data_IF_870744996943
#
_entry.id   IF_870744996943
#
_cell.length_a   1.000
_cell.length_b   1.000
_cell.length_c   1.000
_cell.angle_alpha   90.00
_cell.angle_beta   90.00
_cell.angle_gamma   90.00
#
_symmetry.space_group_name_H-M   'P 1'
#
loop_
_entity.id
_entity.type
_entity.pdbx_description
1 polymer ?
#
# COMPACT_ATOMS: atom_id res chain seq x y z
N UNK A 1 14.22 11.26 1.30
CA UNK A 1 15.45 10.85 0.67
C UNK A 1 15.61 11.33 -0.54
N UNK A 2 16.76 11.89 -1.00
CA UNK A 2 17.17 12.55 -2.70
C UNK A 2 17.63 11.46 -3.56
N UNK A 3 17.88 9.76 -3.33
CA UNK A 3 18.11 8.71 -3.95
C UNK A 3 17.20 8.01 -4.53
N UNK A 4 16.99 6.70 -5.28
CA UNK A 4 16.26 5.73 -5.61
C UNK A 4 17.08 5.08 -4.52
N UNK A 5 16.11 3.88 -3.83
CA UNK A 5 16.23 2.95 -2.75
C UNK A 5 15.00 1.45 -3.53
N UNK A 6 16.01 0.48 -4.32
CA UNK A 6 15.40 -0.64 -4.31
C UNK A 6 15.05 -1.62 -2.99
N UNK A 7 13.73 -2.25 -3.53
CA UNK A 7 13.32 -3.17 -2.35
C UNK A 7 13.08 -4.32 -3.10
N UNK A 8 13.84 -5.52 -2.83
CA UNK A 8 13.82 -6.81 -3.33
C UNK A 8 13.66 -7.53 -2.34
N UNK A 9 12.39 -8.35 -2.88
CA UNK A 9 11.73 -9.52 -2.17
C UNK A 9 11.60 -10.65 -2.96
N UNK A 10 12.94 -11.60 -2.47
CA UNK A 10 13.20 -12.85 -2.84
C UNK A 10 12.51 -13.99 -2.03
N UNK A 11 11.55 -14.86 -2.13
CA UNK A 11 10.79 -15.57 -1.66
C UNK A 11 10.75 -16.86 -2.39
N UNK A 12 10.59 -18.17 -2.03
CA UNK A 12 10.46 -19.84 -2.12
C UNK A 12 9.61 -20.55 -0.89
N UNK A 13 8.94 -21.09 -1.58
CA UNK A 13 8.49 -22.36 -0.77
C UNK A 13 9.55 -23.53 -0.81
N UNK A 14 9.25 -23.56 0.74
CA UNK A 14 10.53 -24.62 1.01
C UNK A 14 9.83 -25.97 1.17
N UNK A 15 10.49 -27.19 0.99
CA UNK A 15 9.96 -28.73 1.42
C UNK A 15 10.30 -28.93 2.94
N UNK A 16 8.59 -28.88 2.83
CA UNK A 16 8.56 -29.63 4.69
C UNK A 16 9.61 -30.52 5.38
N UNK A 17 10.15 -31.66 4.82
CA UNK A 17 10.72 -32.69 5.18
C UNK A 17 12.06 -32.32 5.54
N UNK A 18 12.83 -30.85 4.66
CA UNK A 18 13.78 -30.42 4.78
C UNK A 18 14.14 -29.83 6.01
N UNK A 19 12.86 -28.83 6.66
CA UNK A 19 12.97 -28.53 7.63
C UNK A 19 12.83 -29.16 8.42
N UNK A 20 12.61 -30.29 9.37
CA UNK A 20 12.19 -31.12 10.00
C UNK A 20 13.37 -31.47 10.73
N UNK A 21 14.25 -31.78 10.45
CA UNK A 21 15.75 -32.08 10.46
C UNK A 21 16.57 -30.59 10.50
N UNK A 22 16.10 -29.63 10.61
CA UNK A 22 17.27 -28.31 11.29
C UNK A 22 16.17 -28.19 12.57
N UNK A 23 14.77 -27.51 12.66
CA UNK A 23 14.26 -27.46 13.58
C UNK A 23 14.32 -28.38 14.71
N UNK A 24 14.60 -29.82 14.22
CA UNK A 24 15.62 -31.06 15.09
C UNK A 24 16.27 -30.74 15.98
N UNK A 25 16.93 -30.61 15.29
CA UNK A 25 18.56 -30.00 15.40
C UNK A 25 18.78 -28.93 16.09
N UNK A 26 17.83 -27.41 15.87
CA UNK A 26 17.69 -26.28 16.65
C UNK A 26 16.78 -26.15 18.37
N UNK A 27 15.98 -27.34 18.28
CA UNK A 27 15.00 -27.65 19.31
C UNK A 27 16.27 -28.55 20.32
N UNK A 28 16.70 -29.65 20.18
CA UNK A 28 18.10 -29.94 21.35
C UNK A 28 19.01 -28.70 21.38
N UNK A 29 19.37 -28.25 20.37
CA UNK A 29 20.13 -26.93 21.27
C UNK A 29 19.78 -26.39 21.87
N UNK A 30 18.56 -25.46 21.57
CA UNK A 30 17.73 -24.53 22.84
C UNK A 30 17.32 -25.35 23.91
N UNK A 31 16.86 -26.74 23.75
CA UNK A 31 16.95 -27.53 25.50
C UNK A 31 18.86 -27.88 26.18
N UNK A 32 19.32 -28.00 25.60
CA UNK A 32 20.22 -28.10 25.95
C UNK A 32 21.04 -27.10 26.75
N UNK A 33 20.88 -25.47 26.28
CA UNK A 33 21.27 -24.24 26.78
C UNK A 33 20.05 -23.65 27.72
N UNK A 34 19.16 -24.29 27.79
CA UNK A 34 18.15 -24.12 29.30
C UNK A 34 18.32 -25.27 29.69
N UNK A 35 19.08 -26.44 30.31
CA UNK A 35 19.26 -27.29 31.06
C UNK A 35 20.37 -26.87 31.97
N UNK A 36 21.81 -26.35 30.80
CA UNK A 36 22.73 -25.39 31.73
C UNK A 36 22.82 -24.27 32.31
N UNK A 37 21.59 -23.80 32.05
CA UNK A 37 21.46 -22.45 32.85
C UNK A 37 21.09 -22.83 34.16
N UNK A 38 20.10 -23.65 34.18
CA UNK A 38 19.19 -24.35 35.15
C UNK A 38 20.32 -25.33 36.16
N UNK A 39 21.32 -25.64 35.61
CA UNK A 39 22.41 -26.52 36.13
C UNK A 39 23.01 -25.11 37.14
N UNK A 40 23.55 -24.37 36.55
CA UNK A 40 24.68 -23.34 36.76
C UNK A 40 23.82 -22.19 37.58
N UNK A 41 22.66 -22.23 37.63
CA UNK A 41 21.43 -21.37 38.52
C UNK A 41 21.77 -19.94 37.60
N UNK A 42 22.15 -19.94 36.70
CA UNK A 42 21.91 -18.20 35.80
C UNK A 42 20.98 -18.19 35.14
N UNK A 43 20.29 -16.59 34.88
CA UNK A 43 19.48 -16.41 34.31
C UNK A 43 19.20 -16.16 33.04
N UNK A 44 17.84 -17.27 32.11
CA UNK A 44 17.99 -17.36 31.44
C UNK A 44 17.52 -16.40 30.39
N UNK A 45 18.39 -15.51 29.23
CA UNK A 45 17.89 -14.45 28.79
C UNK A 45 16.69 -14.70 27.35
N UNK A 46 15.83 -13.59 28.41
CA UNK A 46 14.77 -13.78 27.14
C UNK A 46 14.55 -13.91 25.89
N UNK A 47 15.80 -13.55 24.95
CA UNK A 47 15.82 -13.85 23.92
C UNK A 47 15.77 -15.59 23.88
N UNK A 48 16.37 -16.48 24.53
CA UNK A 48 16.64 -17.58 24.48
C UNK A 48 15.25 -18.31 24.09
N UNK A 49 14.49 -17.79 25.49
CA UNK A 49 13.08 -18.39 26.07
C UNK A 49 11.80 -17.51 24.68
N UNK A 50 11.61 -16.77 24.50
CA UNK A 50 11.20 -16.14 22.96
C UNK A 50 11.60 -16.99 21.50
N UNK A 51 13.04 -17.59 21.55
CA UNK A 51 13.45 -18.42 20.59
C UNK A 51 12.91 -19.86 20.66
N UNK A 52 13.18 -20.45 21.49
CA UNK A 52 12.71 -21.53 22.05
C UNK A 52 10.75 -21.64 21.51
N UNK A 53 10.28 -21.06 22.28
CA UNK A 53 9.01 -20.55 22.03
C UNK A 53 8.45 -20.55 20.47
N UNK A 54 9.07 -19.68 19.49
CA UNK A 54 8.98 -19.48 18.40
C UNK A 54 9.34 -20.63 17.91
N UNK A 55 10.19 -20.96 18.06
CA UNK A 55 10.62 -22.59 17.48
C UNK A 55 9.54 -23.87 17.45
N UNK A 56 8.86 -24.25 18.92
CA UNK A 56 7.96 -24.63 19.01
C UNK A 56 6.64 -25.05 18.18
N UNK A 57 6.10 -23.36 18.30
CA UNK A 57 5.41 -22.62 17.15
C UNK A 57 5.92 -22.92 15.87
N UNK A 58 6.99 -22.88 15.06
CA UNK A 58 7.23 -23.47 13.64
C UNK A 58 7.15 -24.75 13.30
N UNK A 59 6.98 -25.67 15.05
CA UNK A 59 7.53 -26.80 14.83
C UNK A 59 5.95 -27.39 14.73
N UNK A 60 4.90 -27.04 15.53
CA UNK A 60 3.71 -26.95 15.47
C UNK A 60 3.26 -26.92 13.95
N UNK A 61 3.30 -25.65 13.65
CA UNK A 61 2.97 -24.93 11.98
C UNK A 61 3.61 -26.28 10.72
N UNK A 62 4.44 -26.57 10.73
CA UNK A 62 5.20 -27.61 9.73
C UNK A 62 4.82 -28.79 10.47
N UNK A 63 3.94 -29.32 11.46
CA UNK A 63 2.93 -30.50 11.87
C UNK A 63 1.67 -30.51 11.02
N UNK A 64 0.85 -29.50 11.40
CA UNK A 64 -0.13 -29.15 10.57
C UNK A 64 -0.09 -28.70 8.86
N UNK A 65 1.18 -29.01 8.24
CA UNK A 65 1.04 -29.12 6.96
C UNK A 65 0.71 -28.13 6.90
N UNK A 66 1.33 -27.02 7.39
CA UNK A 66 0.77 -25.55 6.85
C UNK A 66 2.41 -25.29 5.74
N UNK A 67 1.99 -24.20 4.79
CA UNK A 67 2.91 -23.82 3.78
C UNK A 67 3.85 -22.74 4.34
N UNK A 68 5.12 -23.12 4.27
CA UNK A 68 6.58 -22.29 5.11
C UNK A 68 6.79 -21.72 3.26
N UNK A 69 7.58 -20.26 3.93
CA UNK A 69 8.40 -20.20 2.78
C UNK A 69 9.75 -19.10 3.80
N UNK A 70 10.49 -19.79 2.77
CA UNK A 70 11.97 -19.18 3.30
C UNK A 70 11.93 -17.28 2.16
N UNK A 71 12.28 -16.85 2.77
CA UNK A 71 12.12 -15.00 2.32
C UNK A 71 13.26 -13.93 2.57
N UNK A 72 13.90 -13.58 1.57
CA UNK A 72 14.68 -12.15 2.39
C UNK A 72 14.20 -10.62 1.55
N UNK A 73 14.22 -9.67 2.32
CA UNK A 73 14.02 -8.44 1.61
C UNK A 73 15.64 -7.84 1.92
N UNK A 74 15.80 -7.06 0.95
CA UNK A 74 17.12 -6.66 0.62
C UNK A 74 16.83 -5.48 -0.07
N UNK A 75 17.45 -4.24 0.60
CA UNK A 75 17.64 -2.94 0.36
C UNK A 75 18.97 -2.33 -0.83
N UNK A 76 18.52 -2.63 -2.00
CA UNK A 76 19.70 -2.12 -3.24
C UNK A 76 19.98 -0.75 -2.74
N UNK A 77 21.33 0.04 -2.43
CA UNK A 77 21.28 1.44 -2.97
C UNK A 77 22.60 1.20 -4.20
N UNK A 78 22.22 2.22 -5.26
CA UNK A 78 23.60 1.98 -6.16
C UNK A 78 23.79 3.99 -5.97
N UNK A 79 25.08 3.83 -6.57
CA UNK A 79 25.50 5.56 -6.56
C UNK A 79 26.82 5.29 -7.45
N UNK A 80 27.19 6.44 -8.13
CA UNK A 80 27.78 6.47 -9.43
C UNK A 80 30.04 6.65 -8.66
N UNK A 81 29.80 6.75 -7.84
CA UNK A 81 31.06 6.63 -6.77
C UNK A 81 30.94 6.19 -5.12
N UNK A 82 32.58 5.76 -4.78
CA UNK A 82 32.45 5.41 -3.33
C UNK A 82 32.07 6.14 -2.19
N UNK A 83 32.53 7.07 -2.71
CA UNK A 83 31.99 8.08 -1.89
C UNK A 83 30.48 8.50 -1.57
N UNK A 84 29.84 8.46 -2.48
CA UNK A 84 28.83 8.74 -2.65
C UNK A 84 27.89 7.91 -2.14
N UNK A 85 27.74 6.79 -2.07
CA UNK A 85 27.50 5.21 -2.24
C UNK A 85 27.31 5.17 -0.54
N UNK A 86 28.75 5.16 0.19
CA UNK A 86 28.94 5.17 1.37
C UNK A 86 27.46 6.90 2.30
N UNK A 87 27.95 7.73 1.51
CA UNK A 87 26.62 8.46 1.97
C UNK A 87 25.49 8.25 2.09
N UNK A 88 24.92 7.79 0.87
CA UNK A 88 23.21 7.39 0.49
C UNK A 88 23.11 6.01 1.48
N UNK A 89 24.30 4.96 1.78
CA UNK A 89 23.98 4.01 2.74
C UNK A 89 23.97 4.29 4.05
N UNK A 90 24.68 5.39 4.57
CA UNK A 90 24.13 6.21 5.81
C UNK A 90 22.97 6.57 5.80
N UNK A 91 22.36 7.28 4.52
CA UNK A 91 21.24 8.33 5.00
C UNK A 91 20.10 7.10 5.13
N UNK A 92 20.19 6.20 4.55
CA UNK A 92 19.13 4.93 4.61
C UNK A 92 19.20 4.37 6.10
N UNK A 93 20.70 3.81 6.54
CA UNK A 93 20.61 3.57 8.02
C UNK A 93 19.87 4.06 8.94
N UNK A 94 20.51 5.63 8.56
CA UNK A 94 19.69 6.54 9.58
C UNK A 94 18.09 6.82 9.61
N UNK A 95 17.64 6.82 8.46
CA UNK A 95 16.25 6.57 8.41
C UNK A 95 15.54 5.67 9.27
N UNK A 96 15.79 4.46 9.12
CA UNK A 96 15.20 3.14 9.40
C UNK A 96 15.79 2.87 11.16
N UNK A 97 16.86 3.71 11.56
CA UNK A 97 16.95 3.91 13.01
C UNK A 97 16.27 4.88 13.64
N UNK A 98 15.68 5.91 13.28
CA UNK A 98 14.39 6.90 13.60
C UNK A 98 13.22 6.31 12.91
N UNK A 99 12.91 5.09 12.40
CA UNK A 99 11.58 4.25 12.41
C UNK A 99 11.82 3.53 13.50
N UNK A 100 12.97 3.02 14.03
CA UNK A 100 12.85 2.35 15.43
C UNK A 100 12.60 0.66 14.63
N UNK A 101 13.62 0.29 13.45
CA UNK A 101 13.90 -1.06 12.27
C UNK A 101 15.34 -1.26 12.36
N UNK A 102 15.56 -2.32 12.76
CA UNK A 102 17.00 -2.70 12.57
C UNK A 102 17.09 -3.14 11.36
N UNK A 103 18.40 -2.73 10.60
CA UNK A 103 19.00 -3.33 9.34
C UNK A 103 20.37 -3.24 9.45
N UNK A 104 20.47 -5.02 9.33
CA UNK A 104 22.24 -5.38 8.61
C UNK A 104 22.77 -4.75 7.31
N UNK A 105 23.88 -4.70 7.58
CA UNK A 105 24.55 -4.23 6.87
C UNK A 105 25.59 -5.37 5.99
N UNK A 106 25.02 -5.65 5.12
CA UNK A 106 26.10 -6.58 3.43
C UNK A 106 27.71 -6.88 3.52
N UNK A 107 28.34 -6.13 4.13
CA UNK A 107 29.71 -5.49 4.26
C UNK A 107 30.56 -6.53 3.08
N UNK A 108 30.44 -7.93 3.80
CA UNK A 108 31.47 -8.94 3.70
C UNK A 108 30.49 -9.85 2.67
N UNK A 109 29.29 -9.82 2.30
CA UNK A 109 28.69 -10.58 1.88
C UNK A 109 28.09 -10.06 0.56
N UNK A 110 27.95 -8.95 0.16
CA UNK A 110 27.66 -7.99 -1.07
C UNK A 110 27.74 -8.70 -2.68
N UNK A 111 29.11 -9.67 -1.99
CA UNK A 111 29.30 -10.36 -3.64
C UNK A 111 28.22 -11.31 -4.16
N UNK A 112 28.40 -12.75 -2.63
CA UNK A 112 27.37 -13.43 -2.64
C UNK A 112 25.95 -13.45 -2.90
N UNK A 113 25.45 -12.00 -2.36
CA UNK A 113 24.32 -11.34 -2.30
C UNK A 113 24.17 -10.88 -3.77
N UNK A 114 24.39 -10.43 -4.06
CA UNK A 114 24.39 -9.43 -5.60
C UNK A 114 24.09 -10.85 -6.74
N UNK A 115 25.15 -11.97 -6.29
CA UNK A 115 24.86 -13.72 -7.39
C UNK A 115 23.65 -13.81 -6.97
N UNK A 116 23.35 -13.91 -5.59
CA UNK A 116 21.82 -14.65 -5.38
C UNK A 116 20.58 -14.12 -5.52
N UNK A 117 20.80 -12.59 -5.65
CA UNK A 117 19.75 -11.73 -6.08
C UNK A 117 19.56 -11.54 -7.50
N UNK A 118 20.42 -12.21 -8.44
CA UNK A 118 20.23 -12.37 -10.25
C UNK A 118 18.76 -12.65 -10.09
N UNK A 119 18.02 -13.08 -11.17
CA UNK A 119 16.79 -12.87 -11.91
C UNK A 119 16.72 -14.45 -11.70
N UNK A 120 15.66 -15.57 -12.01
CA UNK A 120 16.35 -17.00 -11.94
C UNK A 120 16.64 -17.19 -11.03
N UNK A 121 17.94 -16.77 -10.01
CA UNK A 121 18.43 -17.81 -9.02
C UNK A 121 17.24 -18.17 -8.06
N UNK A 122 17.99 -19.60 -7.71
CA UNK A 122 17.34 -20.00 -6.28
C UNK A 122 17.79 -18.86 -5.15
N UNK A 123 16.92 -19.02 -3.49
CA UNK A 123 17.89 -18.43 -2.45
C UNK A 123 18.58 -20.08 -2.72
N UNK A 124 19.92 -19.30 -2.15
CA UNK A 124 21.16 -20.23 -2.40
C UNK A 124 21.70 -20.48 -0.89
N UNK A 125 22.75 -21.41 -0.68
CA UNK A 125 22.83 -21.73 0.49
C UNK A 125 23.71 -20.61 1.70
N UNK A 126 24.19 -19.44 0.80
CA UNK A 126 25.09 -19.11 1.46
C UNK A 126 24.18 -17.65 1.62
N UNK A 127 22.90 -17.27 1.23
CA UNK A 127 22.17 -16.59 2.04
C UNK A 127 21.25 -16.92 2.57
N UNK A 128 21.78 -17.84 3.03
CA UNK A 128 20.49 -18.29 4.68
C UNK A 128 20.54 -17.49 5.92
N UNK A 129 21.54 -16.78 5.86
CA UNK A 129 22.52 -16.04 7.42
C UNK A 129 21.10 -14.80 7.13
N UNK A 130 20.69 -14.44 6.10
CA UNK A 130 19.90 -13.24 5.25
C UNK A 130 18.17 -13.38 4.58
N UNK A 131 17.90 -14.95 5.51
CA UNK A 131 16.37 -14.80 5.17
C UNK A 131 15.51 -15.28 5.98
N UNK A 132 14.48 -15.15 6.14
CA UNK A 132 13.49 -15.88 7.18
C UNK A 132 13.08 -16.65 6.67
N UNK A 133 12.41 -17.18 8.07
CA UNK A 133 11.77 -18.55 7.67
C UNK A 133 9.96 -17.90 8.06
N UNK A 134 8.77 -17.91 7.17
CA UNK A 134 7.83 -17.52 7.33
C UNK A 134 6.45 -18.34 7.44
N UNK A 135 5.49 -18.74 7.42
CA UNK A 135 4.58 -19.01 7.42
C UNK A 135 3.77 -18.58 5.84
N UNK A 136 2.73 -18.69 5.07
CA UNK A 136 2.44 -17.86 3.96
C UNK A 136 1.56 -16.86 3.80
N UNK A 137 0.82 -17.15 5.02
CA UNK A 137 0.27 -15.92 5.82
C UNK A 137 1.20 -15.22 6.82
N UNK A 138 1.73 -15.15 7.65
CA UNK A 138 2.90 -14.32 8.02
C UNK A 138 3.17 -13.55 6.60
N UNK A 139 3.62 -14.10 5.27
CA UNK A 139 4.49 -13.80 4.82
C UNK A 139 3.31 -12.07 4.01
N UNK A 140 2.49 -13.09 3.56
CA UNK A 140 1.16 -12.10 3.44
C UNK A 140 1.06 -10.60 4.24
N UNK A 141 1.14 -10.60 5.77
CA UNK A 141 1.05 -9.61 6.39
C UNK A 141 2.25 -8.73 6.51
N UNK A 142 3.41 -9.08 5.79
CA UNK A 142 4.27 -7.82 4.92
C UNK A 142 3.79 -6.74 4.07
N UNK A 143 2.14 -7.34 3.52
CA UNK A 143 1.95 -6.64 2.54
C UNK A 143 2.56 -6.58 0.86
N UNK A 144 3.78 -7.12 -0.01
CA UNK A 144 4.21 -6.73 -0.33
C UNK A 144 3.74 -6.74 -1.95
N UNK A 145 2.56 -6.77 -1.78
CA UNK A 145 1.52 -6.64 -2.72
C UNK A 145 0.00 -5.59 -3.19
N UNK A 146 0.53 -4.87 -1.75
CA UNK A 146 -1.09 -3.63 -1.33
C UNK A 146 -0.63 -2.89 -2.47
N UNK A 147 -1.68 -2.64 -2.96
CA UNK A 147 -1.34 -1.20 -3.48
C UNK A 147 -2.68 -0.37 -2.85
N UNK A 148 -2.24 0.99 -2.43
CA UNK A 148 -3.52 2.49 -2.06
C UNK A 148 -4.32 2.64 -2.75
N UNK A 149 -5.19 1.75 -3.16
CA UNK A 149 -6.48 2.31 -4.52
C UNK A 149 -7.65 2.38 -3.76
N UNK A 150 -8.05 3.67 -3.98
CA UNK A 150 -9.68 3.89 -3.22
C UNK A 150 -10.44 4.03 -4.41
N UNK A 151 -11.65 4.31 -4.52
CA UNK A 151 -13.09 4.38 -4.90
C UNK A 151 -13.31 2.82 -6.35
N UNK A 152 -14.00 3.52 -7.01
CA UNK A 152 -14.17 2.36 -8.02
C UNK A 152 -13.44 2.10 -9.28
N UNK A 153 -13.50 0.63 -9.91
CA UNK A 153 -12.68 0.89 -11.36
C UNK A 153 -12.99 1.47 -12.38
N UNK A 154 -14.35 1.50 -12.48
CA UNK A 154 -15.39 2.24 -13.09
C UNK A 154 -15.95 4.06 -12.44
N UNK A 155 -15.87 4.43 -13.62
CA UNK A 155 -16.85 5.79 -13.68
C UNK A 155 -15.78 6.98 -13.92
N UNK A 156 -16.03 8.10 -12.51
CA UNK A 156 -15.71 9.54 -13.02
C UNK A 156 -14.24 9.79 -11.49
N UNK A 157 -13.86 10.66 -12.74
CA UNK A 157 -12.44 11.10 -12.01
C UNK A 157 -12.97 12.05 -10.90
N UNK A 158 -12.71 11.73 -9.51
CA UNK A 158 -13.16 12.50 -8.27
C UNK A 158 -11.25 13.44 -7.31
N UNK A 159 -10.65 12.40 -7.97
CA UNK A 159 -9.31 13.06 -7.22
C UNK A 159 -8.41 11.88 -7.35
N UNK A 160 -7.30 11.63 -6.79
CA UNK A 160 -5.77 11.01 -6.53
C UNK A 160 -5.83 10.61 -4.94
N UNK A 161 -5.10 9.60 -5.23
CA UNK A 161 -4.37 9.00 -3.14
C UNK A 161 -3.05 9.59 -3.38
N UNK A 162 -2.81 10.29 -2.34
CA UNK A 162 -1.85 10.90 -1.96
C UNK A 162 -1.11 9.57 -1.18
N UNK A 163 0.19 8.90 -1.20
CA UNK A 163 0.49 7.94 -0.63
C UNK A 163 1.72 8.41 0.74
N UNK A 164 1.55 9.29 0.31
CA UNK A 164 3.04 10.11 1.11
C UNK A 164 2.33 10.41 2.89
N UNK A 165 2.98 9.53 3.73
CA UNK A 165 2.80 9.94 5.15
C UNK A 165 3.17 11.39 5.71
N UNK A 166 4.13 12.11 4.88
CA UNK A 166 4.46 13.10 5.12
C UNK A 166 4.21 14.58 5.09
N UNK A 167 4.39 15.52 5.25
CA UNK A 167 3.86 16.49 4.99
C UNK A 167 5.07 17.04 3.35
N UNK A 168 4.04 17.77 2.19
CA UNK A 168 4.45 17.97 1.23
C UNK A 168 5.01 19.65 1.23
N UNK A 169 6.26 19.82 0.74
CA UNK A 169 6.90 21.33 0.28
C UNK A 169 6.16 22.24 -0.10
N UNK A 170 5.34 21.76 -1.25
CA UNK A 170 4.45 22.15 -1.71
C UNK A 170 3.35 21.51 -2.62
N UNK A 171 2.12 22.28 -3.48
CA UNK A 171 1.01 21.21 -4.14
C UNK A 171 1.59 20.84 -5.42
N UNK A 172 1.99 21.40 -6.35
CA UNK A 172 2.31 20.54 -7.57
C UNK A 172 3.59 19.29 -7.42
N UNK A 173 4.09 19.16 -6.66
CA UNK A 173 5.32 18.15 -5.78
C UNK A 173 4.09 16.87 -5.47
N UNK A 174 3.41 17.38 -4.83
CA UNK A 174 2.24 16.21 -3.88
C UNK A 174 1.58 15.66 -4.95
N UNK A 175 0.58 16.47 -6.31
CA UNK A 175 0.13 16.19 -7.19
C UNK A 175 0.65 15.48 -8.55
N UNK A 176 1.98 15.65 -8.76
CA UNK A 176 3.11 14.67 -9.39
C UNK A 176 3.15 13.41 -8.70
N UNK A 177 3.22 13.31 -7.39
CA UNK A 177 3.48 11.92 -6.52
C UNK A 177 2.11 11.32 -6.58
N UNK A 178 0.95 11.94 -6.90
CA UNK A 178 -0.03 11.00 -6.90
C UNK A 178 -0.04 10.42 -7.87
N UNK A 179 0.04 8.85 -8.07
CA UNK A 179 -0.44 8.26 -9.41
C UNK A 179 -1.43 7.60 -9.70
N UNK A 180 -1.93 7.11 -8.19
CA UNK A 180 -3.32 6.67 -7.89
C UNK A 180 -4.89 7.19 -8.22
N UNK A 181 -5.20 7.29 -9.39
CA UNK A 181 -6.72 7.92 -9.47
C UNK A 181 -7.72 7.39 -8.86
N UNK A 182 -8.23 8.52 -8.03
CA UNK A 182 -9.72 7.95 -7.32
C UNK A 182 -10.78 7.82 -8.88
N UNK A 183 -11.54 6.78 -8.90
CA UNK A 183 -12.82 6.70 -10.03
C UNK A 183 -14.23 6.39 -8.79
N UNK A 184 -15.10 7.21 -9.18
CA UNK A 184 -15.97 6.72 -8.64
C UNK A 184 -17.47 7.29 -9.44
N UNK A 185 -18.33 5.92 -8.95
CA UNK A 185 -19.70 5.77 -10.09
C UNK A 185 -20.86 5.60 -9.14
N UNK A 186 -21.47 6.58 -8.57
CA UNK A 186 -22.51 6.48 -7.20
C UNK A 186 -23.83 5.56 -8.06
N UNK A 187 -23.77 5.09 -9.51
CA UNK A 187 -25.06 3.93 -9.92
C UNK A 187 -24.73 2.87 -10.16
N UNK A 188 -23.75 2.32 -8.84
CA UNK A 188 -22.80 1.20 -9.30
C UNK A 188 -23.66 0.39 -8.15
N UNK A 189 -24.06 0.88 -7.11
CA UNK A 189 -24.97 0.27 -6.29
C UNK A 189 -26.33 -0.19 -6.60
N UNK A 190 -26.57 0.01 -7.68
CA UNK A 190 -28.12 -0.01 -7.65
C UNK A 190 -28.01 -1.53 -8.84
N UNK A 191 -27.06 -1.40 -9.33
CA UNK A 191 -27.43 -2.77 -10.64
C UNK A 191 -26.57 -3.92 -9.82
N UNK A 192 -27.85 -4.72 -10.18
CA UNK A 192 -27.85 -6.67 -9.80
C UNK A 192 -26.63 -7.05 -10.44
N UNK A 193 -25.60 -8.05 -10.10
CA UNK A 193 -24.52 -8.99 -10.51
C UNK A 193 -23.73 -8.37 -10.71
N UNK A 194 -23.53 -7.37 -9.79
CA UNK A 194 -21.78 -6.93 -10.07
C UNK A 194 -21.09 -7.73 -8.84
N UNK A 195 -19.88 -8.72 -9.55
CA UNK A 195 -19.34 -9.18 -9.15
C UNK A 195 -18.23 -8.44 -7.68
N UNK A 196 -18.26 -8.48 -6.68
CA UNK A 196 -17.39 -8.64 -5.20
C UNK A 196 -18.55 -6.92 -5.10
N UNK A 197 -19.65 -7.06 -5.70
CA UNK A 197 -20.68 -5.71 -4.90
C UNK A 197 -20.85 -6.09 -3.88
N UNK A 198 -20.78 -5.28 -2.26
CA UNK A 198 -20.69 -5.68 -0.55
C UNK A 198 -22.00 -4.99 -0.42
N UNK A 199 -22.79 -3.99 -1.37
CA UNK A 199 -23.79 -3.13 -0.51
C UNK A 199 -24.20 -2.84 -1.68
N UNK A 200 -25.88 -2.47 -1.53
CA UNK A 200 -26.61 -2.06 -2.32
C UNK A 200 -27.30 -0.55 -2.39
N UNK A 201 -26.69 0.04 -1.29
CA UNK A 201 -26.85 1.17 -1.00
C UNK A 201 -26.06 2.15 -1.44
N UNK A 202 -26.43 2.85 -2.56
CA UNK A 202 -25.88 3.90 -2.89
C UNK A 202 -26.01 5.41 -2.31
N UNK A 203 -25.88 5.55 -1.02
CA UNK A 203 -26.57 6.63 -0.44
C UNK A 203 -24.52 7.10 0.22
N UNK A 204 -23.99 8.18 -0.33
CA UNK A 204 -22.91 8.72 0.00
C UNK A 204 -23.22 10.27 1.26
N UNK A 205 -22.41 10.42 2.24
CA UNK A 205 -22.30 11.11 2.86
C UNK A 205 -20.62 12.15 2.78
N UNK A 206 -20.93 13.69 2.37
CA UNK A 206 -19.59 14.01 2.54
C UNK A 206 -19.55 14.50 3.66
N UNK A 207 -18.66 14.67 4.37
CA UNK A 207 -18.63 15.54 5.60
C UNK A 207 -17.36 16.07 5.54
N UNK A 208 -16.80 17.45 6.31
CA UNK A 208 -15.57 18.61 6.19
C UNK A 208 -15.94 19.95 6.64
N UNK A 209 -14.52 20.76 7.26
CA UNK A 209 -14.68 21.96 7.24
C UNK A 209 -15.16 22.61 6.20
N UNK A 210 -15.27 23.83 6.81
CA UNK A 210 -15.87 25.24 5.86
C UNK A 210 -14.76 25.49 4.98
N UNK A 211 -14.63 25.78 3.64
CA UNK A 211 -13.60 25.83 2.68
C UNK A 211 -12.60 24.69 2.25
N UNK A 212 -12.56 23.67 2.95
CA UNK A 212 -12.01 22.26 2.15
C UNK A 212 -12.66 21.37 1.11
N UNK A 213 -13.51 22.13 -0.13
CA UNK A 213 -13.62 21.35 -1.09
C UNK A 213 -14.80 21.00 -1.32
N UNK A 214 -15.91 20.57 -0.10
CA UNK A 214 -16.75 19.45 -0.08
C UNK A 214 -18.24 19.91 -0.63
N UNK A 215 -17.89 21.42 -0.97
CA UNK A 215 -19.07 21.85 -2.57
C UNK A 215 -18.44 21.23 -3.86
N UNK A 216 -17.47 21.93 -3.93
CA UNK A 216 -16.47 21.43 -4.68
C UNK A 216 -16.88 19.60 -5.33
N UNK A 217 -16.16 18.86 -4.28
CA UNK A 217 -16.82 17.24 -4.73
C UNK A 217 -17.81 16.92 -5.10
N UNK A 218 -19.30 17.75 -4.45
CA UNK A 218 -20.43 17.48 -4.24
C UNK A 218 -21.33 18.07 -5.63
N UNK A 219 -20.46 18.98 -6.39
CA UNK A 219 -20.72 19.26 -7.65
C UNK A 219 -20.33 18.64 -9.05
N UNK A 220 -18.99 18.25 -8.42
CA UNK A 220 -18.52 17.29 -9.31
C UNK A 220 -19.10 15.85 -9.36
N UNK A 221 -19.54 15.56 -8.14
CA UNK A 221 -19.99 14.25 -8.50
C UNK A 221 -21.30 14.60 -9.89
N UNK A 222 -22.65 15.30 -8.46
CA UNK A 222 -23.19 15.86 -9.45
C UNK A 222 -23.97 15.67 -10.76
N UNK A 223 -22.67 16.48 -11.27
CA UNK A 223 -22.24 17.02 -13.13
C UNK A 223 -21.93 15.91 -13.41
N UNK A 224 -21.45 14.90 -13.08
CA UNK A 224 -20.98 13.70 -13.16
C UNK A 224 -21.73 12.91 -13.52
N UNK A 225 -23.08 12.70 -12.61
CA UNK A 225 -24.28 11.55 -13.08
C UNK A 225 -25.39 12.04 -13.36
N UNK A 226 -25.43 13.76 -13.68
CA UNK A 226 -26.25 14.65 -14.65
C UNK A 226 -25.71 14.56 -15.92
N UNK A 227 -24.64 14.02 -16.65
CA UNK A 227 -24.10 13.60 -17.90
C UNK A 227 -24.44 12.14 -18.06
N UNK A 228 -25.30 11.41 -17.34
CA UNK A 228 -25.90 9.86 -17.47
C UNK A 228 -27.49 9.63 -17.72
N UNK A 229 -27.91 9.43 -17.97
CA UNK A 229 -29.29 8.85 -18.31
C UNK A 229 -30.58 8.80 -17.34
N UNK A 230 -29.75 9.28 -16.25
CA UNK A 230 -30.55 9.56 -14.65
C UNK A 230 -31.13 10.52 -14.93
N UNK A 231 -32.28 10.88 -13.81
CA UNK A 231 -33.37 12.02 -13.25
C UNK A 231 -32.47 12.22 -11.96
N UNK A 232 -31.72 13.90 -11.93
CA UNK A 232 -30.97 14.26 -11.37
C UNK A 232 -32.06 14.98 -10.30
N UNK A 233 -31.95 15.86 -9.24
CA UNK A 233 -32.16 16.79 -7.89
C UNK A 233 -31.19 17.00 -7.78
N UNK A 234 -30.43 18.66 -7.54
CA UNK A 234 -30.05 18.94 -6.38
C UNK A 234 -30.44 19.85 -5.36
N UNK A 235 -29.95 20.41 -4.95
CA UNK A 235 -30.81 21.25 -3.59
C UNK A 235 -29.42 21.94 -3.08
N UNK A 236 -29.45 23.35 -3.79
CA UNK A 236 -28.55 24.12 -3.84
C UNK A 236 -28.84 25.27 -2.88
N UNK A 237 -28.64 25.33 -1.32
CA UNK A 237 -29.17 26.66 -0.71
C UNK A 237 -28.23 27.80 -0.68
N UNK A 238 -27.34 27.46 -1.16
CA UNK A 238 -26.17 28.56 -1.13
C UNK A 238 -26.19 29.58 -2.85
N UNK A 239 -27.09 29.11 -3.56
CA UNK A 239 -27.14 28.70 -5.18
C UNK A 239 -25.58 29.46 -6.05
N UNK A 240 -24.75 28.73 -5.36
CA UNK A 240 -23.41 28.79 -6.12
C UNK A 240 -23.50 28.12 -7.77
N UNK A 241 -24.29 27.24 -7.73
CA UNK A 241 -24.62 26.20 -9.15
C UNK A 241 -25.85 27.24 -9.88
N UNK A 242 -26.43 27.78 -9.11
CA UNK A 242 -27.61 28.38 -10.24
C UNK A 242 -26.44 29.99 -10.75
N UNK A 243 -25.76 30.53 -9.70
CA UNK A 243 -24.86 31.54 -10.55
C UNK A 243 -24.09 31.26 -11.53
N UNK A 244 -23.05 29.95 -11.55
CA UNK A 244 -22.07 29.55 -12.28
C UNK A 244 -23.30 29.56 -13.53
N UNK A 245 -24.04 28.98 -13.39
CA UNK A 245 -24.74 28.44 -14.76
C UNK A 245 -25.37 29.62 -15.25
N UNK A 246 -25.72 30.88 -14.81
CA UNK A 246 -26.21 32.23 -15.68
C UNK A 246 -25.28 32.60 -15.66
N UNK A 247 -24.17 32.37 -15.44
CA UNK A 247 -22.73 33.47 -15.82
C UNK A 247 -22.14 32.75 -17.47
N UNK A 248 -22.67 31.29 -17.31
CA UNK A 248 -22.06 31.12 -18.53
C UNK A 248 -23.42 30.87 -19.51
N UNK A 249 -24.18 31.03 -19.48
CA UNK A 249 -25.59 30.82 -20.26
C UNK A 249 -25.64 32.20 -20.97
N UNK A 250 -25.41 33.39 -19.90
CA UNK A 250 -25.07 35.01 -20.34
C UNK A 250 -23.44 35.06 -21.39
N UNK A 251 -22.89 34.40 -21.35
CA UNK A 251 -21.75 34.57 -22.42
C UNK A 251 -21.73 34.27 -23.75
N UNK A 252 -21.91 34.77 -24.63
CA UNK A 252 -22.36 35.10 -25.78
C UNK A 252 -21.42 34.50 -27.03
N UNK A 253 -20.07 33.68 -26.65
CA UNK A 253 -19.48 32.54 -27.67
C UNK A 253 -20.11 30.89 -27.21
N UNK A 254 -20.74 30.81 -25.59
CA UNK A 254 -21.05 29.56 -25.17
C UNK A 254 -22.44 29.63 -25.91
N UNK A 255 -23.23 30.90 -26.34
CA UNK A 255 -24.78 31.32 -27.09
C UNK A 255 -24.43 30.52 -28.42
N UNK A 256 -23.53 31.13 -29.16
CA UNK A 256 -23.30 30.76 -30.54
C UNK A 256 -22.92 29.46 -30.74
N UNK A 257 -22.04 28.64 -29.47
CA UNK A 257 -21.66 26.90 -29.63
C UNK A 257 -23.08 26.12 -29.43
N UNK A 258 -24.29 26.33 -28.10
CA UNK A 258 -25.89 25.77 -28.00
C UNK A 258 -26.20 25.98 -30.05
N UNK A 259 -26.80 27.51 -30.31
CA UNK A 259 -27.38 27.28 -31.61
C UNK A 259 -26.73 26.33 -32.90
N UNK A 260 -25.80 25.88 -32.60
CA UNK A 260 -25.12 25.44 -33.33
C UNK A 260 -25.13 23.38 -33.06
N UNK A 261 -25.74 23.28 -32.26
CA UNK A 261 -25.55 21.47 -31.36
C UNK A 261 -26.72 21.49 -30.61
N UNK A 262 -27.08 20.02 -31.19
CA UNK A 262 -28.33 20.07 -30.17
C UNK A 262 -28.62 19.74 -28.52
N UNK A 263 -28.35 20.45 -27.84
CA UNK A 263 -27.97 20.24 -26.33
C UNK A 263 -28.95 21.22 -25.51
N UNK A 264 -30.38 20.17 -25.21
CA UNK A 264 -31.12 20.80 -24.32
C UNK A 264 -30.69 20.67 -22.78
N UNK A 265 -30.23 21.46 -22.02
CA UNK A 265 -30.26 21.31 -20.76
C UNK A 265 -31.61 22.13 -20.17
N UNK A 266 -32.53 21.41 -19.79
CA UNK A 266 -33.38 21.69 -18.95
C UNK A 266 -32.65 21.98 -17.31
N UNK A 267 -32.61 23.24 -16.50
CA UNK A 267 -32.72 23.23 -15.31
C UNK A 267 -33.97 23.60 -14.89
N UNK A 268 -34.46 22.44 -13.81
CA UNK A 268 -35.76 22.65 -13.05
C UNK A 268 -35.56 23.49 -11.52
N UNK A 269 -35.57 25.10 -12.03
CA UNK A 269 -35.73 25.22 -10.50
C UNK A 269 -36.81 25.20 -10.02
N UNK A 270 -36.99 24.74 -8.63
CA UNK A 270 -37.99 24.51 -7.61
C UNK A 270 -38.01 26.03 -7.49
N UNK A 271 -38.22 27.11 -7.89
CA UNK A 271 -39.21 28.28 -6.95
C UNK A 271 -40.34 28.14 -6.24
N UNK A 272 -40.02 29.04 -4.92
CA UNK A 272 -40.88 30.00 -5.30
C UNK A 272 -39.96 31.65 -5.43
#
# INVERSE_FOLDING_TARGET
MNFPVELRIKAEFIDRNKIKGKMGRSNTRFLNIMEEADNTNTVQQDDIITGALSLKDLMKKVGNKEDIIEYGAYLIVSASSLSQLRSRRQVVLNYFDDMGVEISEASHDAPYLFQALLYGQKLQKKTRTWTHLVTARGFAELMPFTNTTSGNRIGWYIGRVDNWIGRWDNLQKAIQASKNIVLFNPTVGNKEDIAGKITKNPHIIITGATGQGKSFLAQIIFLSVALQNVKTLYIDPKRELRHHYQEIISNPEFEKTIQNGNVKLKLLTLLP
#
